data_IF_195974164725
#
_entry.id   IF_195974164725
#
_cell.length_a   1.000
_cell.length_b   1.000
_cell.length_c   1.000
_cell.angle_alpha   90.00
_cell.angle_beta   90.00
_cell.angle_gamma   90.00
#
_symmetry.space_group_name_H-M   'P 1'
#
loop_
_entity.id
_entity.type
_entity.pdbx_description
1 polymer ?
#
# COMPACT_ATOMS: atom_id res chain seq x y z
N UNK A 1 -19.51 8.30 -26.92
CA UNK A 1 -20.21 8.92 -26.09
C UNK A 1 -19.86 9.15 -24.48
N UNK A 2 -19.92 10.79 -24.15
CA UNK A 2 -18.88 11.09 -22.71
C UNK A 2 -19.52 10.37 -21.87
N UNK A 3 -18.48 9.34 -21.08
CA UNK A 3 -19.07 8.83 -19.89
C UNK A 3 -18.75 9.62 -18.89
N UNK A 4 -19.84 10.21 -18.61
CA UNK A 4 -20.49 11.16 -17.30
C UNK A 4 -20.90 10.04 -16.29
N UNK A 5 -20.17 10.12 -15.23
CA UNK A 5 -20.47 9.42 -14.43
C UNK A 5 -21.53 10.11 -13.50
N UNK A 6 -22.09 9.91 -12.51
CA UNK A 6 -22.74 10.83 -11.18
C UNK A 6 -22.83 10.12 -10.00
N UNK A 7 -22.95 10.76 -9.03
CA UNK A 7 -23.31 10.41 -7.79
C UNK A 7 -24.30 11.15 -7.23
N UNK A 8 -25.54 10.92 -6.82
CA UNK A 8 -26.46 11.78 -6.38
C UNK A 8 -26.98 11.29 -4.90
N UNK A 9 -26.92 12.15 -3.98
CA UNK A 9 -27.65 11.75 -2.98
C UNK A 9 -29.33 12.74 -2.99
N UNK A 10 -30.65 11.81 -2.49
CA UNK A 10 -31.93 12.15 -2.39
C UNK A 10 -31.52 12.15 -0.82
N UNK A 11 -31.88 13.73 -0.16
CA UNK A 11 -31.40 14.36 0.98
C UNK A 11 -32.89 14.46 2.04
N UNK A 12 -33.16 14.34 2.85
CA UNK A 12 -34.28 14.84 3.69
C UNK A 12 -34.50 16.09 3.82
N UNK A 13 -35.55 16.86 2.92
CA UNK A 13 -35.42 18.13 3.09
C UNK A 13 -35.54 19.18 4.73
N UNK A 14 -35.65 18.43 5.93
CA UNK A 14 -35.15 19.27 7.10
C UNK A 14 -34.53 18.30 8.14
N UNK A 15 -33.13 18.20 7.18
CA UNK A 15 -32.27 17.21 7.41
C UNK A 15 -31.78 18.19 8.79
N UNK A 16 -31.33 17.72 9.81
CA UNK A 16 -30.40 18.38 10.89
C UNK A 16 -29.14 18.33 10.17
N UNK A 17 -28.55 19.59 10.48
CA UNK A 17 -27.16 19.09 10.20
C UNK A 17 -26.45 19.26 8.70
N UNK A 18 -27.26 19.87 7.58
CA UNK A 18 -27.11 19.91 6.47
C UNK A 18 -25.26 19.52 6.10
N UNK A 19 -24.38 20.44 6.87
CA UNK A 19 -22.38 20.12 6.64
C UNK A 19 -22.62 19.03 6.54
N UNK A 20 -23.01 17.60 7.10
CA UNK A 20 -22.68 16.29 7.33
C UNK A 20 -23.18 15.61 5.54
N UNK A 21 -24.35 16.30 5.02
CA UNK A 21 -24.75 16.33 3.65
C UNK A 21 -23.51 16.44 2.53
N UNK A 22 -23.01 17.69 2.58
CA UNK A 22 -22.42 18.05 1.55
C UNK A 22 -21.05 16.73 2.14
N UNK A 23 -20.28 17.21 3.26
CA UNK A 23 -19.63 16.31 3.90
C UNK A 23 -19.21 14.48 3.16
N UNK A 24 -20.77 14.06 3.37
CA UNK A 24 -20.63 12.50 2.88
C UNK A 24 -20.93 13.06 1.28
N UNK A 25 -21.10 13.76 0.59
CA UNK A 25 -20.94 14.17 -0.63
C UNK A 25 -19.46 14.10 -1.32
N UNK A 26 -18.70 14.90 -0.41
CA UNK A 26 -17.51 14.99 -0.69
C UNK A 26 -16.56 14.08 -0.52
N UNK A 27 -16.66 12.95 0.87
CA UNK A 27 -16.10 11.72 0.53
C UNK A 27 -16.71 10.77 -0.51
N UNK A 28 -17.88 10.57 -0.80
CA UNK A 28 -17.97 9.76 -2.07
C UNK A 28 -17.48 9.94 -3.05
N UNK A 29 -17.38 11.82 -3.25
CA UNK A 29 -16.75 12.19 -4.55
C UNK A 29 -14.85 11.49 -4.05
N UNK A 30 -14.26 12.08 -3.16
CA UNK A 30 -12.76 11.67 -2.75
C UNK A 30 -13.02 9.99 -3.26
N UNK A 31 -13.69 9.18 -2.59
CA UNK A 31 -13.75 7.82 -2.47
C UNK A 31 -13.65 6.89 -4.04
N UNK A 32 -14.28 7.75 -4.70
CA UNK A 32 -14.71 7.54 -6.73
C UNK A 32 -13.10 8.11 -6.83
N UNK A 33 -12.99 8.75 -6.40
CA UNK A 33 -11.66 9.12 -7.12
C UNK A 33 -10.12 8.69 -6.49
N UNK A 34 -10.37 8.16 -5.56
CA UNK A 34 -9.64 7.16 -5.13
C UNK A 34 -9.65 5.54 -6.16
N UNK A 35 -10.84 5.12 -6.10
CA UNK A 35 -10.56 4.03 -7.03
C UNK A 35 -10.74 4.38 -8.35
N UNK A 36 -11.02 5.40 -9.18
CA UNK A 36 -10.20 5.83 -10.31
C UNK A 36 -8.66 5.73 -10.39
N UNK A 37 -7.72 6.66 -9.40
CA UNK A 37 -6.32 5.99 -9.17
C UNK A 37 -6.23 5.26 -8.72
N UNK A 38 -6.64 3.99 -8.14
CA UNK A 38 -6.11 2.37 -8.16
C UNK A 38 -5.95 1.55 -9.11
N UNK A 39 -7.63 1.83 -10.06
CA UNK A 39 -7.14 1.37 -11.35
C UNK A 39 -6.31 1.68 -12.37
N UNK A 40 -5.94 3.24 -12.31
CA UNK A 40 -4.93 3.95 -13.35
C UNK A 40 -3.49 3.51 -13.03
N UNK A 41 -3.34 3.27 -11.55
CA UNK A 41 -1.77 2.26 -11.44
C UNK A 41 -1.69 1.26 -11.58
N UNK A 42 -2.96 0.38 -11.15
CA UNK A 42 -2.95 -1.08 -11.71
C UNK A 42 -2.26 -1.57 -13.35
N UNK A 43 -2.62 -0.33 -13.65
CA UNK A 43 -2.41 -0.75 -15.31
C UNK A 43 -1.47 -0.03 -15.77
N UNK A 44 -0.54 0.82 -14.91
CA UNK A 44 0.76 1.77 -14.76
C UNK A 44 0.38 2.93 -16.08
N UNK A 45 -1.28 3.48 -15.95
CA UNK A 45 -1.70 4.68 -16.23
C UNK A 45 -1.05 5.79 -15.37
N UNK A 46 -0.36 6.61 -16.29
CA UNK A 46 0.31 7.74 -14.78
C UNK A 46 -0.65 8.68 -14.70
N UNK A 47 -1.52 8.89 -15.07
CA UNK A 47 -2.41 9.80 -15.24
C UNK A 47 -3.18 9.98 -13.92
N UNK A 48 -4.07 11.13 -13.25
CA UNK A 48 -4.13 11.88 -12.11
C UNK A 48 -5.84 12.07 -12.65
N UNK A 49 -6.94 10.52 -11.97
CA UNK A 49 -8.09 10.89 -11.66
C UNK A 49 -8.93 11.61 -11.02
N UNK A 50 -9.59 12.55 -11.45
CA UNK A 50 -9.83 14.01 -10.63
C UNK A 50 -11.45 14.24 -11.37
N UNK A 51 -12.20 14.99 -11.04
CA UNK A 51 -13.58 15.15 -11.44
C UNK A 51 -13.97 16.66 -10.88
N UNK A 52 -14.56 17.36 -12.01
CA UNK A 52 -15.09 18.58 -11.40
C UNK A 52 -17.04 18.36 -11.70
N UNK A 53 -17.05 19.19 -10.63
CA UNK A 53 -19.02 19.44 -9.99
C UNK A 53 -19.16 20.03 -11.11
N UNK A 54 -20.40 19.50 -12.01
CA UNK A 54 -21.39 20.24 -13.28
C UNK A 54 -22.54 21.01 -12.75
N UNK A 55 -23.48 20.24 -11.73
CA UNK A 55 -24.45 20.83 -11.28
C UNK A 55 -24.62 20.29 -10.03
N UNK A 56 -26.09 21.07 -9.84
CA UNK A 56 -26.41 20.77 -8.16
C UNK A 56 -28.39 20.79 -8.27
N UNK A 57 -29.18 20.28 -7.85
CA UNK A 57 -30.54 19.92 -7.98
C UNK A 57 -30.90 20.32 -7.36
N UNK A 58 -32.19 21.11 -7.16
CA UNK A 58 -32.91 21.41 -5.90
C UNK A 58 -33.66 19.67 -5.33
N UNK A 59 -33.57 19.47 -4.23
CA UNK A 59 -33.94 18.36 -3.60
C UNK A 59 -33.04 16.97 -3.81
N UNK A 60 -31.73 17.04 -4.36
CA UNK A 60 -31.23 15.77 -4.33
C UNK A 60 -29.58 16.85 -4.93
N UNK A 61 -28.54 16.46 -4.40
CA UNK A 61 -27.18 16.77 -4.00
C UNK A 61 -26.79 15.99 -5.45
N UNK A 62 -26.45 15.82 -6.66
CA UNK A 62 -26.07 15.22 -7.94
C UNK A 62 -25.07 16.05 -8.13
N UNK A 63 -23.74 15.22 -7.89
CA UNK A 63 -22.22 15.11 -8.64
C UNK A 63 -22.29 14.66 -10.01
N UNK A 64 -22.71 15.43 -11.18
CA UNK A 64 -22.40 14.56 -12.64
C UNK A 64 -20.68 15.19 -12.58
N UNK A 65 -19.16 13.89 -12.67
CA UNK A 65 -18.68 13.74 -12.46
C UNK A 65 -18.14 13.89 -14.38
N UNK A 66 -17.53 15.20 -14.46
CA UNK A 66 -16.50 15.13 -15.60
C UNK A 66 -14.97 15.25 -15.42
N UNK A 67 -14.16 14.90 -16.37
CA UNK A 67 -12.98 14.28 -16.43
C UNK A 67 -12.33 15.73 -16.72
N UNK A 68 -10.84 15.96 -16.06
CA UNK A 68 -10.69 16.84 -16.89
C UNK A 68 -9.69 17.21 -18.17
N UNK A 69 -9.96 18.11 -18.68
CA UNK A 69 -9.72 17.55 -20.43
C UNK A 69 -8.07 17.18 -20.49
N UNK A 70 -8.00 16.02 -21.69
CA UNK A 70 -6.98 15.87 -22.44
C UNK A 70 -6.09 14.96 -21.77
N UNK A 71 -6.17 13.88 -20.59
CA UNK A 71 -5.67 12.96 -20.11
C UNK A 71 -5.97 11.35 -20.67
N UNK A 72 -7.19 11.30 -19.94
CA UNK A 72 -7.17 9.70 -20.15
C UNK A 72 -8.22 9.24 -21.45
N UNK A 73 -7.83 8.21 -21.99
CA UNK A 73 -8.70 7.89 -23.03
C UNK A 73 -10.26 7.27 -22.86
N UNK A 74 -10.91 8.02 -23.73
CA UNK A 74 -12.59 7.41 -22.99
C UNK A 74 -13.21 6.21 -22.59
N UNK A 75 -12.51 5.24 -23.13
CA UNK A 75 -12.25 3.80 -22.99
C UNK A 75 -12.01 3.58 -21.26
N UNK A 76 -10.80 4.20 -21.22
CA UNK A 76 -11.00 3.70 -19.85
C UNK A 76 -11.54 4.11 -18.71
N UNK A 77 -12.17 5.19 -18.67
CA UNK A 77 -12.92 5.80 -18.00
C UNK A 77 -14.65 5.21 -17.62
N UNK A 78 -15.11 4.37 -19.05
CA UNK A 78 -15.97 3.58 -19.12
C UNK A 78 -15.53 2.12 -18.42
N UNK A 79 -14.55 1.88 -18.15
CA UNK A 79 -13.73 1.05 -17.56
C UNK A 79 -13.92 1.22 -15.81
N UNK A 80 -13.66 2.14 -15.29
CA UNK A 80 -13.24 2.39 -14.57
C UNK A 80 -15.10 3.22 -13.80
N UNK A 81 -15.68 2.66 -14.85
CA UNK A 81 -17.12 3.11 -14.73
C UNK A 81 -18.21 1.95 -14.39
N UNK A 82 -17.15 1.01 -15.36
CA UNK A 82 -17.91 -0.32 -15.32
C UNK A 82 -17.28 -0.92 -13.78
N UNK A 83 -16.05 -0.96 -13.43
CA UNK A 83 -15.54 -1.82 -12.54
C UNK A 83 -15.92 -0.92 -11.27
N UNK A 84 -16.52 0.09 -11.37
CA UNK A 84 -16.89 0.74 -9.99
C UNK A 84 -18.41 0.33 -10.06
N UNK A 85 -19.24 0.18 -10.87
CA UNK A 85 -20.59 -0.31 -10.49
C UNK A 85 -20.65 -1.89 -10.33
N UNK A 86 -19.78 -2.69 -11.01
CA UNK A 86 -19.43 -4.21 -10.36
C UNK A 86 -18.81 -4.19 -8.57
N UNK A 87 -18.01 -3.20 -8.21
CA UNK A 87 -17.51 -3.25 -6.90
C UNK A 87 -18.79 -2.44 -6.02
N UNK A 88 -19.64 -1.92 -6.39
CA UNK A 88 -21.28 -1.36 -5.76
C UNK A 88 -22.38 -2.61 -5.52
N UNK A 89 -21.84 -3.31 -6.93
CA UNK A 89 -22.98 -4.27 -7.04
C UNK A 89 -22.38 -5.44 -5.42
N UNK A 90 -21.16 -6.00 -5.78
CA UNK A 90 -20.84 -6.77 -4.43
C UNK A 90 -20.88 -5.79 -3.22
N UNK A 91 -20.77 -4.82 -2.74
CA UNK A 91 -21.30 -3.93 -1.49
C UNK A 91 -22.89 -4.29 -1.46
N UNK A 92 -23.31 -4.36 -2.42
CA UNK A 92 -25.26 -4.66 -1.82
C UNK A 92 -25.27 -5.66 -1.33
N UNK A 93 -24.38 -6.61 -1.70
CA UNK A 93 -25.20 -8.41 -1.72
C UNK A 93 -24.44 -8.39 -0.05
N UNK A 94 -23.41 -7.29 0.53
CA UNK A 94 -22.88 -7.91 1.66
C UNK A 94 -23.14 -6.41 2.84
N UNK A 95 -23.17 -6.29 4.13
CA UNK A 95 -23.14 -5.46 4.70
C UNK A 95 -22.06 -5.41 5.65
N UNK A 96 -20.68 -6.01 5.71
CA UNK A 96 -19.60 -5.39 6.09
C UNK A 96 -18.51 -6.11 4.93
N UNK A 97 -16.90 -5.57 5.14
CA UNK A 97 -16.29 -5.92 4.82
C UNK A 97 -15.02 -5.64 6.11
N UNK A 98 -14.45 -6.71 6.28
CA UNK A 98 -13.85 -6.88 7.64
C UNK A 98 -12.14 -7.18 7.64
N UNK A 99 -12.00 -8.33 6.93
CA UNK A 99 -10.96 -9.30 6.46
C UNK A 99 -10.31 -8.86 5.76
N UNK A 100 -8.50 -9.43 5.40
CA UNK A 100 -7.65 -9.04 4.40
C UNK A 100 -7.94 -9.90 3.10
N UNK A 101 -8.89 -11.18 3.42
CA UNK A 101 -9.39 -12.42 2.35
C UNK A 101 -10.53 -11.31 1.54
N UNK A 102 -11.52 -10.97 2.39
CA UNK A 102 -12.71 -10.30 1.52
C UNK A 102 -12.43 -9.18 0.74
N UNK A 103 -11.09 -8.00 1.30
CA UNK A 103 -10.99 -6.97 0.39
C UNK A 103 -10.00 -7.78 -0.92
N UNK A 104 -9.26 -8.95 -0.50
CA UNK A 104 -8.80 -9.44 -1.72
C UNK A 104 -9.99 -10.00 -2.99
N UNK A 105 -10.84 -11.02 -2.60
CA UNK A 105 -11.68 -11.19 -3.39
C UNK A 105 -12.14 -10.17 -4.34
N UNK A 106 -12.95 -8.55 -3.54
CA UNK A 106 -13.68 -7.76 -3.78
C UNK A 106 -12.18 -7.50 -5.08
N UNK A 107 -11.29 -6.92 -4.91
CA UNK A 107 -9.49 -6.77 -5.83
C UNK A 107 -9.88 -7.72 -6.73
N UNK A 108 -9.70 -9.11 -6.48
CA UNK A 108 -9.56 -9.98 -7.87
C UNK A 108 -10.62 -9.67 -8.79
N UNK A 109 -12.11 -9.75 -8.51
CA UNK A 109 -13.12 -9.37 -9.08
C UNK A 109 -13.41 -8.50 -9.98
N UNK A 110 -12.18 -6.98 -9.30
CA UNK A 110 -12.42 -5.77 -9.83
C UNK A 110 -11.07 -6.24 -11.45
N UNK A 111 -10.28 -7.27 -10.66
CA UNK A 111 -9.27 -7.16 -11.77
C UNK A 111 -9.79 -8.01 -13.02
N UNK A 112 -10.65 -9.35 -12.65
CA UNK A 112 -11.62 -9.90 -13.78
C UNK A 112 -12.54 -9.26 -14.42
N UNK A 113 -12.76 -7.95 -13.75
CA UNK A 113 -13.92 -7.06 -14.73
C UNK A 113 -13.07 -6.42 -15.68
N UNK A 114 -11.66 -5.73 -15.28
CA UNK A 114 -10.97 -5.20 -16.09
C UNK A 114 -10.38 -6.09 -17.25
N UNK A 115 -10.14 -7.18 -17.20
CA UNK A 115 -9.56 -8.14 -18.00
C UNK A 115 -10.70 -8.34 -19.45
N UNK A 116 -12.05 -9.16 -18.36
CA UNK A 116 -13.53 -8.96 -19.51
C UNK A 116 -13.48 -7.77 -19.95
N UNK A 117 -13.41 -6.67 -19.62
CA UNK A 117 -13.27 -5.53 -20.35
C UNK A 117 -12.17 -4.92 -21.25
N UNK A 118 -12.08 -5.95 -21.73
CA UNK A 118 -10.85 -6.07 -23.02
C UNK A 118 -9.30 -5.56 -22.71
N UNK A 119 -8.93 -5.01 -21.71
CA UNK A 119 -7.84 -4.93 -21.60
C UNK A 119 -6.49 -5.59 -22.47
N UNK A 120 -6.63 -7.06 -22.58
CA UNK A 120 -6.63 -8.64 -22.65
C UNK A 120 -5.61 -8.88 -21.82
N UNK A 121 -5.27 -10.21 -21.85
CA UNK A 121 -4.30 -10.83 -21.22
C UNK A 121 -2.93 -10.28 -21.01
N UNK A 122 -2.56 -9.27 -22.00
CA UNK A 122 -1.24 -8.93 -21.74
C UNK A 122 -0.84 -7.47 -20.79
N UNK A 123 -2.00 -7.20 -19.86
CA UNK A 123 -1.75 -5.99 -18.87
C UNK A 123 -1.59 -6.89 -17.67
N UNK A 124 -0.37 -7.55 -16.76
CA UNK A 124 -0.84 -7.66 -15.42
C UNK A 124 -1.23 -6.63 -14.56
N UNK A 125 -2.77 -6.78 -14.62
CA UNK A 125 -3.41 -5.62 -14.00
C UNK A 125 -3.22 -5.61 -12.33
N UNK A 126 -3.08 -5.07 -11.14
CA UNK A 126 -3.11 -5.31 -9.91
C UNK A 126 -3.38 -4.57 -9.46
N UNK A 127 -4.21 -4.62 -7.91
CA UNK A 127 -5.38 -3.50 -7.34
C UNK A 127 -4.44 -3.94 -6.29
N UNK A 128 -3.44 -2.26 -5.83
CA UNK A 128 -3.33 -2.35 -4.54
C UNK A 128 -4.33 -2.49 -3.44
N UNK A 129 -4.52 -3.62 -3.16
CA UNK A 129 -5.26 -3.92 -1.81
C UNK A 129 -5.17 -3.40 -0.79
N UNK A 130 -4.14 -2.57 0.02
CA UNK A 130 -3.65 -1.16 0.83
C UNK A 130 -4.79 -0.13 0.39
N UNK A 131 -4.77 0.19 -0.70
CA UNK A 131 -5.04 1.18 -1.27
C UNK A 131 -6.63 1.14 -1.31
N UNK A 132 -6.76 -0.16 -2.00
CA UNK A 132 -8.42 -0.29 -1.99
C UNK A 132 -9.11 -0.39 -0.53
N UNK A 133 -8.31 -1.29 0.30
CA UNK A 133 -9.19 -0.84 1.96
C UNK A 133 -9.19 0.40 2.71
N UNK A 134 -8.09 1.43 2.42
CA UNK A 134 -8.32 3.20 2.15
C UNK A 134 -9.85 3.57 1.69
N UNK A 135 -10.12 3.21 0.60
CA UNK A 135 -10.97 3.84 -0.28
C UNK A 135 -12.44 3.50 0.25
N UNK A 136 -12.10 1.52 0.59
CA UNK A 136 -13.48 1.11 1.10
C UNK A 136 -13.97 1.83 2.68
N UNK A 137 -12.92 2.48 3.66
CA UNK A 137 -12.84 2.70 4.68
C UNK A 137 -13.28 4.33 4.36
N UNK A 138 -12.77 5.41 3.02
CA UNK A 138 -13.67 6.46 2.72
C UNK A 138 -15.50 6.26 2.62
N UNK A 139 -15.75 5.04 1.42
CA UNK A 139 -16.81 4.80 1.19
C UNK A 139 -17.80 4.86 3.00
N UNK A 140 -16.96 3.88 3.87
CA UNK A 140 -17.88 3.45 4.83
C UNK A 140 -17.95 4.55 5.89
N UNK A 141 -17.02 5.51 5.74
CA UNK A 141 -17.18 6.75 6.08
C UNK A 141 -18.34 7.54 5.76
N UNK A 142 -18.24 8.12 4.45
CA UNK A 142 -19.51 8.62 3.73
C UNK A 142 -20.75 7.92 4.32
N UNK A 143 -21.45 6.97 4.42
CA UNK A 143 -22.66 6.05 4.47
C UNK A 143 -22.97 6.30 5.91
N UNK A 144 -21.56 6.57 6.88
CA UNK A 144 -21.90 6.83 8.29
C UNK A 144 -23.07 8.27 8.56
N UNK A 145 -22.20 9.28 7.57
CA UNK A 145 -23.25 9.93 7.06
C UNK A 145 -24.44 10.23 6.83
N UNK A 146 -25.00 8.97 6.09
CA UNK A 146 -26.57 9.13 5.38
C UNK A 146 -27.50 8.80 6.45
N UNK A 147 -28.45 9.84 6.26
CA UNK A 147 -29.44 9.20 7.01
C UNK A 147 -30.37 7.65 7.13
N UNK A 148 -31.36 7.37 7.45
CA UNK A 148 -31.95 6.19 7.10
C UNK A 148 -33.08 6.22 5.85
N UNK A 149 -33.64 7.68 5.72
CA UNK A 149 -34.49 7.85 4.81
C UNK A 149 -33.71 8.62 3.86
N UNK A 150 -32.45 7.77 3.57
CA UNK A 150 -31.81 9.00 2.43
C UNK A 150 -31.74 7.83 1.56
N UNK A 151 -31.42 8.03 -0.09
CA UNK A 151 -30.59 7.39 -1.13
C UNK A 151 -29.48 7.47 -1.64
N UNK A 152 -28.58 6.76 -1.89
CA UNK A 152 -27.34 6.92 -2.73
C UNK A 152 -27.33 6.60 -3.98
N UNK A 153 -27.24 7.22 -4.97
CA UNK A 153 -27.55 6.60 -6.10
C UNK A 153 -26.18 6.71 -6.60
N UNK A 154 -25.47 5.89 -7.46
CA UNK A 154 -24.41 5.80 -8.62
C UNK A 154 -24.10 5.53 -9.86
N UNK A 155 -24.22 5.79 -10.86
CA UNK A 155 -24.74 5.87 -12.39
C UNK A 155 -23.92 6.71 -13.10
N UNK A 156 -23.86 5.97 -14.73
CA UNK A 156 -23.64 6.55 -15.71
C UNK A 156 -24.75 7.10 -16.57
N UNK A 157 -24.70 7.33 -17.74
CA UNK A 157 -25.72 8.53 -18.70
C UNK A 157 -26.93 7.11 -19.12
N UNK A 158 -26.25 5.66 -19.04
CA UNK A 158 -27.27 5.12 -19.39
C UNK A 158 -27.91 4.06 -18.47
N UNK A 159 -27.27 4.15 -17.04
CA UNK A 159 -27.31 3.22 -15.97
C UNK A 159 -27.22 3.57 -14.41
N UNK A 160 -27.47 3.64 -13.67
CA UNK A 160 -27.70 3.75 -12.15
C UNK A 160 -28.05 2.73 -10.80
N UNK A 161 -27.44 2.63 -10.24
CA UNK A 161 -28.00 1.42 -8.48
C UNK A 161 -27.95 2.61 -7.19
N UNK A 162 -28.19 2.29 -6.62
CA UNK A 162 -28.36 2.24 -5.26
C UNK A 162 -26.97 1.88 -4.58
N UNK A 163 -26.44 2.56 -3.72
CA UNK A 163 -25.12 2.08 -2.55
C UNK A 163 -26.16 1.33 -1.42
N UNK A 164 -25.99 0.66 -1.09
CA UNK A 164 -25.88 0.01 0.06
C UNK A 164 -25.61 0.84 1.00
N UNK A 165 -26.17 1.75 1.78
CA UNK A 165 -26.10 2.70 2.65
C UNK A 165 -25.63 2.27 4.31
N UNK A 166 -25.91 1.03 4.42
CA UNK A 166 -25.97 0.14 5.48
C UNK A 166 -24.76 -0.22 5.73
N UNK A 167 -23.52 -0.83 4.44
CA UNK A 167 -22.93 -1.16 4.14
C UNK A 167 -21.43 -0.71 5.02
N UNK A 168 -20.66 -1.26 5.37
CA UNK A 168 -19.31 -0.79 6.42
C UNK A 168 -17.98 -1.36 6.07
N UNK A 169 -17.31 -0.51 6.29
CA UNK A 169 -15.84 -1.29 6.01
C UNK A 169 -15.39 -1.57 7.76
N UNK A 170 -14.99 -2.37 8.33
CA UNK A 170 -14.67 -2.71 9.86
C UNK A 170 -13.06 -3.15 9.91
N UNK A 171 -12.55 -3.73 9.14
CA UNK A 171 -11.03 -3.84 8.94
C UNK A 171 -10.50 -2.43 9.78
N UNK A 172 -9.42 -2.80 10.24
CA UNK A 172 -7.98 -1.90 10.78
C UNK A 172 -7.41 -1.73 10.11
N UNK A 173 -7.27 -0.97 9.35
CA UNK A 173 -7.18 0.17 7.97
C UNK A 173 -4.83 0.61 8.88
N UNK A 174 -4.66 0.10 9.75
CA UNK A 174 -3.49 0.60 10.28
C UNK A 174 -2.87 -1.06 10.81
N UNK A 175 -3.49 -1.89 10.93
CA UNK A 175 -2.89 -3.90 10.68
C UNK A 175 -2.83 -4.37 9.20
N UNK A 176 -4.23 -4.22 8.63
CA UNK A 176 -4.28 -5.05 7.33
C UNK A 176 -2.84 -4.60 6.30
N UNK A 177 -2.58 -5.55 5.32
CA UNK A 177 -2.02 -5.95 4.38
C UNK A 177 -0.09 -4.95 4.48
N UNK A 178 -0.35 -5.27 5.92
CA UNK A 178 1.47 -5.29 6.46
C UNK A 178 2.62 -6.05 6.33
N UNK A 179 1.63 -7.30 5.84
CA UNK A 179 2.87 -8.11 5.43
C UNK A 179 3.12 -9.40 6.40
N UNK A 180 4.01 -9.87 6.58
CA UNK A 180 4.66 -10.86 7.52
C UNK A 180 6.21 -10.27 7.79
N UNK A 181 5.93 -10.19 9.48
CA UNK A 181 7.16 -9.93 9.70
C UNK A 181 7.64 -10.87 10.74
N UNK A 182 8.96 -11.89 10.42
CA UNK A 182 9.71 -12.70 11.14
C UNK A 182 10.82 -11.91 11.54
N UNK A 183 11.42 -12.12 12.91
CA UNK A 183 12.74 -12.11 13.75
C UNK A 183 13.60 -13.36 13.72
N UNK A 184 14.67 -13.10 12.96
CA UNK A 184 15.75 -14.13 12.71
C UNK A 184 16.85 -13.65 13.42
N UNK A 185 17.30 -14.83 14.05
CA UNK A 185 18.65 -14.74 14.73
C UNK A 185 19.59 -15.25 13.63
N UNK A 186 20.81 -14.51 12.97
CA UNK A 186 21.61 -15.80 12.38
C UNK A 186 23.24 -15.24 13.04
N UNK A 187 24.31 -16.21 12.58
CA UNK A 187 25.61 -16.05 12.89
C UNK A 187 26.67 -15.89 11.09
N UNK A 188 26.89 -15.27 10.83
CA UNK A 188 28.23 -14.86 9.93
C UNK A 188 28.94 -14.36 9.97
N UNK A 189 29.89 -14.61 8.30
CA UNK A 189 31.00 -13.64 8.29
C UNK A 189 30.44 -12.34 7.93
N UNK A 190 30.65 -11.33 8.55
CA UNK A 190 30.01 -9.81 7.79
C UNK A 190 31.24 -8.85 7.51
N UNK A 191 31.51 -9.19 6.00
CA UNK A 191 32.78 -7.84 5.38
C UNK A 191 32.23 -6.45 5.72
N UNK A 192 32.98 -5.85 6.18
CA UNK A 192 32.82 -4.38 6.91
C UNK A 192 33.26 -3.90 5.39
N UNK A 193 31.64 -2.70 4.91
CA UNK A 193 32.12 -2.43 4.21
C UNK A 193 31.83 -0.93 4.12
N UNK A 194 31.56 -0.41 5.55
CA UNK A 194 31.55 0.90 5.51
C UNK A 194 31.35 1.22 7.66
N UNK A 195 32.60 1.16 7.68
CA UNK A 195 33.13 1.08 9.78
C UNK A 195 33.11 2.87 9.76
N UNK A 196 32.29 2.73 11.26
CA UNK A 196 32.04 4.02 11.69
C UNK A 196 33.15 4.08 12.64
N UNK A 197 33.93 5.24 12.96
CA UNK A 197 35.08 5.40 14.14
C UNK A 197 34.69 6.39 15.11
N UNK A 198 33.39 7.05 14.66
CA UNK A 198 33.01 8.04 16.02
C UNK A 198 31.61 8.31 15.57
N UNK A 199 30.79 8.27 16.97
CA UNK A 199 29.13 8.86 16.67
C UNK A 199 27.90 7.80 16.56
N UNK A 200 27.01 7.84 16.33
CA UNK A 200 26.06 6.69 16.56
C UNK A 200 24.98 6.34 15.23
N UNK A 201 25.51 6.03 13.88
CA UNK A 201 25.67 6.55 12.73
C UNK A 201 25.72 4.42 12.16
N UNK A 202 24.65 3.78 11.40
CA UNK A 202 24.93 2.36 11.18
C UNK A 202 26.15 1.68 10.52
N UNK A 203 26.32 1.09 10.58
CA UNK A 203 27.95 0.26 10.04
C UNK A 203 27.18 -0.38 9.11
N UNK A 204 28.03 -0.44 7.87
CA UNK A 204 27.34 -1.22 6.79
C UNK A 204 28.04 -2.55 6.07
N UNK A 205 27.43 -3.74 6.48
CA UNK A 205 27.96 -4.85 6.31
C UNK A 205 27.54 -5.63 5.21
N UNK A 206 28.04 -6.13 4.45
CA UNK A 206 28.37 -7.85 3.24
C UNK A 206 28.31 -8.95 4.32
N UNK A 207 27.16 -10.12 4.23
CA UNK A 207 27.02 -10.95 4.60
C UNK A 207 27.51 -11.93 3.76
N UNK A 208 28.49 -12.94 3.99
CA UNK A 208 28.79 -14.05 2.92
C UNK A 208 27.64 -15.10 2.85
N UNK A 209 27.16 -15.39 3.73
CA UNK A 209 26.05 -16.16 3.50
C UNK A 209 25.24 -15.72 2.39
N UNK A 210 24.29 -14.62 2.56
CA UNK A 210 23.35 -14.25 1.95
C UNK A 210 23.42 -13.94 0.88
N UNK A 211 24.78 -13.32 0.85
CA UNK A 211 25.34 -12.56 -0.44
C UNK A 211 24.59 -11.11 -0.13
N UNK A 212 24.22 -10.09 0.45
CA UNK A 212 23.52 -9.22 1.01
C UNK A 212 24.01 -8.27 1.42
N UNK A 213 24.21 -7.20 1.43
CA UNK A 213 24.42 -6.00 1.74
C UNK A 213 23.51 -5.18 2.64
N UNK A 214 23.36 -5.13 3.81
CA UNK A 214 22.36 -3.88 4.47
C UNK A 214 23.35 -3.83 5.63
N UNK A 215 22.74 -2.37 6.35
CA UNK A 215 23.30 -1.26 7.26
C UNK A 215 22.48 -2.04 8.54
N UNK A 216 23.60 -1.51 9.92
CA UNK A 216 23.39 -2.58 10.87
C UNK A 216 23.93 -1.39 12.24
N UNK A 217 23.43 -1.81 13.14
CA UNK A 217 23.75 -1.16 14.41
C UNK A 217 24.56 -2.47 15.45
N UNK A 218 25.75 -1.80 15.89
CA UNK A 218 26.27 -3.06 16.85
C UNK A 218 25.72 -2.34 18.11
N UNK A 219 25.27 -3.64 18.91
CA UNK A 219 24.09 -2.99 20.73
C UNK A 219 25.72 -3.67 21.34
N UNK A 220 26.64 -4.08 21.00
CA UNK A 220 27.98 -4.43 21.64
C UNK A 220 28.64 -3.73 22.53
N UNK A 221 27.99 -3.30 23.31
CA UNK A 221 28.84 -1.76 23.87
C UNK A 221 30.21 -1.68 24.48
N UNK A 222 30.56 -2.87 24.91
CA UNK A 222 32.46 -3.31 25.48
C UNK A 222 32.86 -3.05 23.77
N UNK A 223 32.39 -3.71 22.82
CA UNK A 223 33.17 -3.99 22.02
C UNK A 223 33.35 -2.46 20.74
N UNK A 224 32.40 -2.17 20.85
CA UNK A 224 32.01 -0.22 20.35
C UNK A 224 33.03 0.78 21.15
N UNK A 225 33.01 0.65 22.59
CA UNK A 225 34.38 1.54 23.15
C UNK A 225 35.16 0.82 23.40
N UNK A 226 36.15 -0.23 22.94
CA UNK A 226 37.44 -0.61 23.24
C UNK A 226 37.84 -0.26 21.38
N UNK A 227 36.87 -0.44 20.46
CA UNK A 227 36.90 0.11 18.81
C UNK A 227 37.47 1.46 18.96
N UNK A 228 36.22 2.34 19.31
CA UNK A 228 36.57 3.58 19.69
C UNK A 228 37.34 4.36 20.72
N UNK A 229 38.17 3.74 21.38
CA UNK A 229 39.21 4.00 22.32
C UNK A 229 40.51 3.45 21.45
N UNK A 230 40.69 2.76 20.48
CA UNK A 230 41.67 2.42 19.61
C UNK A 230 42.27 0.81 20.16
N UNK A 231 41.93 0.24 21.58
CA UNK A 231 42.17 -0.86 21.98
C UNK A 231 41.48 -2.27 20.79
N UNK A 232 40.94 -1.54 19.71
CA UNK A 232 40.52 -2.97 18.95
C UNK A 232 41.13 -2.46 17.47
N UNK A 233 41.95 -2.64 16.58
CA UNK A 233 42.82 -1.99 15.63
C UNK A 233 41.61 -1.56 14.66
N UNK A 234 41.82 -0.72 13.82
CA UNK A 234 40.87 0.09 12.55
C UNK A 234 40.83 -1.48 11.81
N UNK A 235 39.31 -1.62 11.56
CA UNK A 235 38.63 -2.24 10.75
C UNK A 235 38.92 -2.49 9.22
N UNK A 236 39.88 -2.99 8.29
CA UNK A 236 40.24 -2.90 7.08
C UNK A 236 39.69 -3.19 5.86
N UNK A 237 39.49 -2.95 5.01
CA UNK A 237 38.81 -3.31 3.88
C UNK A 237 38.56 -4.58 3.69
N UNK A 238 39.69 -5.66 3.97
CA UNK A 238 39.57 -7.06 4.10
C UNK A 238 39.59 -7.86 5.21
N UNK A 239 38.84 -7.12 6.10
CA UNK A 239 38.82 -7.57 7.33
C UNK A 239 37.46 -7.97 7.38
N UNK A 240 37.13 -9.21 8.12
CA UNK A 240 35.75 -9.83 8.46
C UNK A 240 34.87 -9.63 10.14
N UNK A 241 33.94 -9.37 10.22
CA UNK A 241 33.83 -10.03 11.61
C UNK A 241 32.56 -11.12 11.39
N UNK A 242 33.27 -12.34 12.58
CA UNK A 242 32.18 -13.43 12.85
C UNK A 242 31.65 -12.84 14.15
N UNK A 243 30.17 -12.35 13.09
CA UNK A 243 29.37 -11.81 14.52
C UNK A 243 27.87 -12.81 14.29
N UNK A 244 27.22 -12.75 15.51
CA UNK A 244 25.98 -12.93 15.74
C UNK A 244 24.99 -11.52 15.67
N UNK A 245 24.24 -11.73 14.77
CA UNK A 245 22.74 -10.52 14.79
C UNK A 245 21.64 -11.21 14.37
N UNK A 246 20.35 -10.14 14.80
CA UNK A 246 19.29 -10.24 14.38
C UNK A 246 18.86 -9.44 13.45
N UNK A 247 17.86 -9.91 12.38
CA UNK A 247 17.14 -9.17 11.53
C UNK A 247 16.07 -9.46 11.41
N UNK A 248 14.77 -8.30 11.28
CA UNK A 248 13.33 -8.71 10.50
C UNK A 248 13.26 -8.91 9.48
N UNK A 249 12.68 -9.88 8.83
CA UNK A 249 12.73 -10.88 7.68
C UNK A 249 11.22 -10.12 6.78
N UNK A 250 11.08 -9.38 6.48
CA UNK A 250 10.09 -8.88 6.11
C UNK A 250 9.46 -9.03 4.60
N UNK A 251 7.88 -10.09 4.53
CA UNK A 251 7.54 -10.47 3.46
C UNK A 251 6.66 -9.76 3.19
N UNK A 252 6.52 -8.80 2.54
CA UNK A 252 5.62 -7.86 1.91
C UNK A 252 4.62 -8.72 1.80
N UNK A 253 2.83 -8.20 1.75
CA UNK A 253 2.11 -9.02 1.47
C UNK A 253 1.91 -9.02 0.30
N UNK A 254 2.33 -8.03 -1.14
CA UNK A 254 2.58 -8.40 -2.33
C UNK A 254 3.47 -9.55 -2.31
N UNK A 255 2.97 -10.80 -2.72
CA UNK A 255 3.93 -11.96 -3.30
C UNK A 255 4.80 -11.78 -4.43
N UNK A 256 4.59 -10.51 -5.26
CA UNK A 256 5.43 -9.95 -6.17
C UNK A 256 6.93 -9.58 -5.75
N UNK A 257 6.39 -8.59 -4.33
CA UNK A 257 7.68 -8.71 -4.38
C UNK A 257 8.70 -9.29 -3.27
N UNK A 258 9.63 -9.19 -3.55
CA UNK A 258 10.76 -9.60 -2.46
C UNK A 258 11.10 -9.64 -1.20
N UNK A 259 11.32 -10.58 -0.28
CA UNK A 259 11.53 -10.43 1.42
C UNK A 259 12.73 -9.71 1.50
N UNK A 260 12.82 -8.61 2.38
CA UNK A 260 13.57 -7.68 2.50
C UNK A 260 13.72 -7.71 3.87
N UNK A 261 15.31 -7.91 4.23
CA UNK A 261 16.13 -7.48 5.28
C UNK A 261 15.92 -6.23 6.00
N UNK A 262 15.15 -6.06 7.15
CA UNK A 262 14.97 -5.23 7.42
C UNK A 262 15.77 -5.12 9.43
N UNK A 263 16.28 -3.97 9.64
CA UNK A 263 16.56 -3.82 11.33
C UNK A 263 17.42 -4.54 11.60
N UNK A 264 18.19 -4.92 11.02
CA UNK A 264 19.47 -5.67 11.20
C UNK A 264 20.16 -5.06 12.44
N UNK A 265 20.78 -5.96 13.56
CA UNK A 265 21.72 -5.53 14.98
C UNK A 265 22.23 -6.43 15.27
N UNK A 266 24.05 -6.58 15.28
CA UNK A 266 24.94 -7.17 15.91
C UNK A 266 24.98 -6.98 17.37
N UNK A 267 24.46 -8.41 17.55
CA UNK A 267 24.21 -8.80 19.10
C UNK A 267 25.35 -9.47 19.88
N UNK A 268 25.73 -9.76 19.05
CA UNK A 268 27.76 -10.60 19.87
C UNK A 268 28.28 -10.55 18.32
N UNK A 269 29.95 -10.22 18.56
CA UNK A 269 30.79 -9.97 17.90
C UNK A 269 32.07 -11.47 18.61
N UNK A 270 32.29 -12.38 17.94
CA UNK A 270 32.98 -13.00 18.24
C UNK A 270 34.37 -13.57 18.46
N UNK A 271 34.63 -12.73 16.23
CA UNK A 271 36.53 -12.75 16.33
C UNK A 271 36.37 -11.72 14.91
N UNK A 272 37.30 -11.58 14.76
CA UNK A 272 37.79 -10.36 13.76
C UNK A 272 39.12 -11.01 13.02
N UNK A 273 38.44 -11.59 11.67
CA UNK A 273 39.41 -12.21 10.99
C UNK A 273 40.14 -10.87 9.72
N UNK A 274 41.20 -10.88 10.02
CA UNK A 274 42.27 -9.82 9.34
C UNK A 274 42.70 -10.79 8.31
N UNK A 275 42.76 -9.74 6.92
CA UNK A 275 43.25 -9.82 5.65
C UNK A 275 44.22 -9.67 5.39
N UNK A 276 45.42 -10.18 6.05
CA UNK A 276 46.67 -9.98 6.90
C UNK A 276 47.81 -10.59 5.68
N UNK A 277 47.45 -11.91 5.35
CA UNK A 277 48.70 -12.46 4.45
C UNK A 277 47.69 -13.04 2.71
N UNK A 278 48.88 -12.68 1.83
CA UNK A 278 48.42 -13.12 0.13
C UNK A 278 47.90 -14.89 0.52
N UNK A 279 47.55 -15.15 1.37
CA UNK A 279 46.41 -16.58 1.33
C UNK A 279 44.95 -16.50 1.03
N UNK A 280 44.60 -16.36 -0.01
CA UNK A 280 43.26 -16.67 -0.49
C UNK A 280 42.41 -18.23 0.36
N UNK A 281 42.01 -17.72 1.26
CA UNK A 281 41.11 -18.33 2.64
C UNK A 281 39.78 -18.37 1.44
N UNK A 282 40.00 -20.13 0.82
CA UNK A 282 38.41 -20.29 0.61
C UNK A 282 37.47 -20.54 1.91
N UNK A 283 36.42 -20.17 1.81
CA UNK A 283 35.82 -19.99 2.97
C UNK A 283 34.85 -21.31 2.98
N UNK A 284 35.76 -21.91 4.37
CA UNK A 284 34.73 -23.53 4.62
C UNK A 284 32.82 -23.49 4.14
N UNK A 285 33.39 -24.78 2.88
CA UNK A 285 31.43 -24.59 2.41
C UNK A 285 30.62 -24.66 3.73
#
# INVERSE_FOLDING_TARGET
>A
MEANVFIKIDYKKDRPNPSQLFEAMSLYIAAYEQFGQILAKSIDVKQEFKFHLEDIQISSIKAKLIQSPGLVHDFFINRVASAGSKLFEQLLETDETETEEQVDQLAANIEETLINDGLGNEIDSHIDRKALSHMLGTVSKANNLILKDEIVEFGGSSYSQNINTKWRFAGDLSTMFLGLKETVVAKDYLYVKIAINEGKQLWTFKSSRMNKTFTARILVKDWIKNYQSGLIPPIGPKDTLLAEFTYDLYKPYDKRKTAEVRNVKIIKIEDIVRGGSDEQFEIPA
#
